data_IF_957200178174
#
_entry.id   IF_957200178174
#
_cell.length_a   1.000
_cell.length_b   1.000
_cell.length_c   1.000
_cell.angle_alpha   90.00
_cell.angle_beta   90.00
_cell.angle_gamma   90.00
#
_symmetry.space_group_name_H-M   'P 1'
#
loop_
_entity.id
_entity.type
_entity.pdbx_description
1 polymer ?
#
# COMPACT_ATOMS: atom_id res chain seq x y z
N UNK A 1 32.34 12.06 -17.75
CA UNK A 1 32.45 13.45 -17.13
C UNK A 1 31.40 14.00 -16.81
N UNK A 2 30.42 13.25 -15.47
CA UNK A 2 29.35 13.76 -15.49
C UNK A 2 28.94 14.94 -14.65
N UNK A 3 28.32 15.91 -15.39
CA UNK A 3 28.42 17.23 -15.16
C UNK A 3 27.09 17.50 -13.97
N UNK A 4 27.23 17.44 -12.79
CA UNK A 4 26.26 17.59 -11.81
C UNK A 4 25.88 19.27 -12.17
N UNK A 5 24.75 19.61 -12.92
CA UNK A 5 23.91 20.84 -12.85
C UNK A 5 22.92 20.72 -11.79
N UNK A 6 23.46 21.90 -11.06
CA UNK A 6 22.50 22.13 -9.55
C UNK A 6 21.74 23.26 -9.89
N UNK A 7 20.76 22.99 -10.78
CA UNK A 7 19.62 23.75 -10.95
C UNK A 7 18.65 23.65 -9.57
N UNK A 8 17.80 24.31 -9.41
CA UNK A 8 16.62 24.35 -8.21
C UNK A 8 15.79 23.01 -8.50
N UNK A 9 15.83 22.31 -9.15
CA UNK A 9 14.74 21.19 -9.46
C UNK A 9 15.38 19.98 -9.33
N UNK A 10 16.74 20.39 -8.78
CA UNK A 10 17.42 18.71 -8.01
C UNK A 10 18.17 17.69 -9.31
N UNK A 11 19.00 16.73 -8.88
CA UNK A 11 20.04 16.09 -9.90
C UNK A 11 19.34 15.67 -11.09
N UNK A 12 19.56 15.59 -11.96
CA UNK A 12 19.20 14.92 -13.66
C UNK A 12 20.38 13.58 -13.77
N UNK A 13 20.14 12.55 -14.11
CA UNK A 13 20.43 11.95 -15.34
C UNK A 13 20.01 11.52 -16.94
N UNK A 14 21.15 11.54 -17.80
CA UNK A 14 20.65 11.69 -19.03
C UNK A 14 22.23 10.67 -19.78
N UNK A 15 21.61 9.52 -20.16
CA UNK A 15 20.38 8.75 -20.39
C UNK A 15 20.53 8.29 -18.74
N UNK A 16 19.33 7.46 -18.29
CA UNK A 16 19.17 7.07 -17.12
C UNK A 16 17.96 5.90 -17.38
N UNK A 17 17.73 4.75 -16.55
CA UNK A 17 16.82 4.17 -16.72
C UNK A 17 15.71 4.24 -16.02
N UNK A 18 14.55 4.35 -16.59
CA UNK A 18 13.67 4.86 -15.32
C UNK A 18 12.96 3.30 -14.74
N UNK A 19 12.83 3.23 -13.45
CA UNK A 19 12.48 2.22 -12.57
C UNK A 19 10.88 1.69 -13.15
N UNK A 20 10.14 2.82 -13.70
CA UNK A 20 8.69 2.56 -13.36
C UNK A 20 8.77 1.95 -15.12
N UNK A 21 9.09 2.46 -16.35
CA UNK A 21 8.74 2.37 -17.78
C UNK A 21 9.77 1.06 -17.89
N UNK A 22 10.78 1.07 -17.84
CA UNK A 22 11.79 0.32 -17.93
C UNK A 22 12.67 0.92 -19.50
N UNK A 23 12.75 2.33 -19.96
CA UNK A 23 13.17 2.91 -20.79
C UNK A 23 14.50 3.85 -20.43
N UNK A 24 15.04 3.86 -21.09
CA UNK A 24 16.30 4.93 -21.35
C UNK A 24 16.05 6.26 -21.26
N UNK A 25 15.95 7.12 -20.66
CA UNK A 25 15.18 8.76 -20.82
C UNK A 25 15.94 9.56 -19.76
N UNK A 26 15.77 10.56 -19.87
CA UNK A 26 16.12 12.19 -19.15
C UNK A 26 15.09 11.62 -17.61
N UNK A 27 15.63 11.28 -16.42
CA UNK A 27 15.46 10.82 -15.19
C UNK A 27 15.98 12.19 -14.03
N UNK A 28 15.23 11.52 -12.85
CA UNK A 28 15.56 12.36 -11.64
C UNK A 28 15.59 10.78 -10.42
N UNK A 29 16.28 11.26 -9.64
CA UNK A 29 16.22 10.30 -8.50
C UNK A 29 14.62 10.20 -7.73
N UNK A 30 14.56 8.78 -7.03
CA UNK A 30 13.41 8.52 -6.46
C UNK A 30 13.31 9.18 -5.17
N UNK A 31 14.13 9.19 -4.23
CA UNK A 31 14.68 9.18 -3.10
C UNK A 31 14.90 10.49 -2.64
N UNK A 32 14.86 11.84 -3.18
CA UNK A 32 15.21 13.06 -2.91
C UNK A 32 14.13 13.94 -3.47
N UNK A 33 14.13 14.89 -2.20
CA UNK A 33 13.28 15.97 -2.37
C UNK A 33 12.60 17.38 -3.07
N UNK A 34 12.05 16.93 -3.92
CA UNK A 34 11.34 17.62 -4.82
C UNK A 34 10.41 19.30 -4.50
N UNK A 35 10.57 20.14 -5.16
CA UNK A 35 9.66 21.06 -4.86
C UNK A 35 8.47 21.07 -5.99
N UNK A 36 7.12 21.16 -5.91
CA UNK A 36 5.87 20.77 -6.87
C UNK A 36 4.71 21.53 -6.60
N UNK A 37 4.83 22.66 -7.31
CA UNK A 37 3.79 23.85 -6.79
C UNK A 37 3.57 24.59 -5.34
N UNK A 38 5.40 24.68 -4.68
CA UNK A 38 5.36 25.25 -3.36
C UNK A 38 4.88 24.13 -2.30
N UNK A 39 5.07 22.28 -2.91
CA UNK A 39 4.61 21.50 -1.88
C UNK A 39 6.36 20.88 -2.10
N UNK A 40 6.78 20.19 -1.17
CA UNK A 40 8.11 18.99 -1.09
C UNK A 40 7.20 17.95 -1.44
N UNK A 41 7.71 17.50 -2.14
CA UNK A 41 7.30 15.70 -2.73
C UNK A 41 8.99 14.83 -3.05
N UNK A 42 8.35 13.41 -2.47
CA UNK A 42 9.49 12.74 -2.41
C UNK A 42 8.75 11.73 -2.96
N UNK A 43 9.54 11.32 -4.63
CA UNK A 43 8.86 10.60 -5.37
C UNK A 43 8.35 8.91 -4.54
N UNK A 44 9.40 8.38 -3.71
CA UNK A 44 9.35 6.87 -3.42
C UNK A 44 8.31 7.19 -1.93
N UNK A 45 8.16 8.14 -1.58
CA UNK A 45 6.97 8.26 -0.35
C UNK A 45 5.38 8.50 -1.10
N UNK A 46 5.22 8.97 -2.06
CA UNK A 46 4.28 8.83 -3.51
C UNK A 46 3.85 7.13 -3.62
N UNK A 47 5.01 6.96 -3.88
CA UNK A 47 4.38 4.77 -4.05
C UNK A 47 4.22 4.92 -3.06
N UNK A 48 4.62 4.81 -1.74
CA UNK A 48 4.10 4.18 -0.48
C UNK A 48 2.88 4.22 -0.28
N UNK A 49 2.43 5.88 -0.25
CA UNK A 49 0.88 6.50 -0.08
C UNK A 49 0.16 6.13 -1.13
N UNK A 50 0.36 5.92 -2.74
CA UNK A 50 -0.06 5.67 -3.64
C UNK A 50 -0.48 3.83 -3.44
N UNK A 51 0.69 3.16 -3.59
CA UNK A 51 0.55 1.60 -4.00
C UNK A 51 1.05 0.98 -2.80
N UNK A 52 1.18 1.04 -1.53
CA UNK A 52 1.56 0.91 -0.65
C UNK A 52 2.78 0.15 -0.42
N UNK A 53 3.53 0.61 -1.96
CA UNK A 53 4.88 -0.45 -2.24
C UNK A 53 6.11 0.72 -1.58
N UNK A 54 6.94 -0.19 -0.79
CA UNK A 54 7.87 0.42 -0.78
C UNK A 54 9.38 -0.33 -1.46
N UNK A 55 9.82 0.79 -2.24
CA UNK A 55 10.86 0.83 -2.88
C UNK A 55 12.14 0.35 -2.13
N UNK A 56 12.69 -1.05 -2.79
CA UNK A 56 14.31 -1.20 -2.72
C UNK A 56 15.37 -0.57 -2.99
N UNK A 57 16.36 -0.86 -2.24
CA UNK A 57 17.30 -0.53 -2.75
C UNK A 57 18.13 1.44 -3.34
N UNK A 58 17.23 1.83 -2.29
CA UNK A 58 16.94 3.34 -2.19
C UNK A 58 18.70 4.36 -1.83
N UNK A 59 19.25 3.33 -0.85
CA UNK A 59 20.32 3.80 -0.92
C UNK A 59 21.53 3.44 -1.47
N UNK A 60 21.27 2.86 -2.53
CA UNK A 60 22.42 2.27 -3.14
C UNK A 60 23.34 2.65 -4.73
N UNK A 61 23.54 3.04 -5.85
CA UNK A 61 23.74 3.47 -7.10
C UNK A 61 22.42 4.28 -7.13
N UNK A 62 23.01 5.50 -7.28
CA UNK A 62 21.73 6.27 -7.56
C UNK A 62 21.50 6.10 -9.18
N UNK A 63 22.03 5.85 -10.23
CA UNK A 63 21.41 5.13 -11.28
C UNK A 63 20.52 3.73 -11.29
N UNK A 64 20.41 3.25 -10.38
CA UNK A 64 19.42 2.55 -9.81
C UNK A 64 17.84 2.71 -9.62
N UNK A 65 17.85 4.12 -8.81
CA UNK A 65 16.78 4.71 -8.21
C UNK A 65 16.55 5.31 -9.23
N UNK A 66 16.24 5.61 -10.49
CA UNK A 66 15.82 6.50 -11.32
C UNK A 66 14.09 6.60 -11.60
N UNK A 67 13.69 7.89 -11.91
CA UNK A 67 12.21 7.94 -12.54
C UNK A 67 12.23 8.86 -13.83
N UNK A 68 11.96 8.81 -14.89
CA UNK A 68 11.51 9.73 -16.14
C UNK A 68 10.09 10.59 -15.99
N UNK A 69 10.36 11.48 -16.40
CA UNK A 69 9.43 12.75 -15.91
C UNK A 69 8.26 12.49 -16.45
N UNK A 70 7.44 11.65 -17.95
CA UNK A 70 6.40 11.20 -17.44
C UNK A 70 5.99 10.32 -16.66
N UNK A 71 6.38 8.88 -16.00
CA UNK A 71 6.11 8.37 -15.13
C UNK A 71 6.14 9.07 -13.85
N UNK A 72 6.86 10.38 -13.50
CA UNK A 72 6.42 11.43 -12.28
C UNK A 72 5.40 11.77 -12.49
N UNK A 73 4.35 12.51 -13.68
CA UNK A 73 3.38 13.31 -14.09
C UNK A 73 2.11 12.02 -13.53
N UNK A 74 2.11 10.48 -13.88
CA UNK A 74 1.26 9.53 -13.82
C UNK A 74 1.26 9.30 -11.78
N UNK A 75 2.48 9.04 -11.42
CA UNK A 75 2.46 8.90 -10.04
C UNK A 75 1.96 9.98 -9.39
N UNK A 76 1.67 11.71 -9.92
CA UNK A 76 0.98 12.57 -9.19
C UNK A 76 -0.20 12.60 -9.69
N UNK A 77 -0.72 11.99 -10.65
CA UNK A 77 -2.10 11.93 -11.20
C UNK A 77 -3.02 11.04 -10.18
N UNK A 78 -2.11 9.40 -9.84
CA UNK A 78 -2.34 8.64 -9.20
C UNK A 78 -2.74 9.14 -7.46
N UNK A 79 -1.57 10.24 -7.37
CA UNK A 79 -1.46 10.64 -6.03
C UNK A 79 -3.31 11.52 -5.67
N UNK A 80 -3.22 12.16 -6.92
CA UNK A 80 -4.10 13.44 -6.60
C UNK A 80 -5.49 12.66 -6.59
N UNK A 81 -5.99 11.40 -7.69
CA UNK A 81 -6.66 9.89 -7.40
C UNK A 81 -6.88 9.97 -6.19
N UNK A 82 -6.26 9.52 -5.75
CA UNK A 82 -6.35 8.57 -3.86
C UNK A 82 -6.83 9.74 -3.10
N UNK A 83 -5.99 11.08 -3.10
CA UNK A 83 -6.82 12.22 -2.15
C UNK A 83 -7.83 12.33 -2.97
N UNK A 84 -8.44 12.40 -3.69
CA UNK A 84 -10.14 13.01 -4.15
C UNK A 84 -10.70 11.26 -3.37
N UNK A 85 -10.34 10.03 -3.76
CA UNK A 85 -10.97 9.32 -2.99
C UNK A 85 -11.09 8.99 -1.46
N UNK A 86 -10.28 9.52 -0.80
CA UNK A 86 -10.34 9.56 0.43
C UNK A 86 -10.88 10.98 1.13
N UNK A 87 -11.03 11.62 0.17
CA UNK A 87 -11.97 12.76 0.53
C UNK A 87 -13.65 12.81 0.59
N UNK A 88 -14.13 11.95 -0.71
CA UNK A 88 -15.24 11.51 -1.11
C UNK A 88 -15.51 10.15 -0.10
N UNK A 89 -14.78 9.24 0.38
CA UNK A 89 -15.28 8.25 1.83
C UNK A 89 -15.38 9.09 2.97
N UNK A 90 -14.42 10.43 3.43
CA UNK A 90 -14.61 10.86 4.37
C UNK A 90 -16.44 11.62 4.58
N UNK A 91 -16.47 11.93 3.42
CA UNK A 91 -17.52 12.75 3.12
C UNK A 91 -18.94 11.68 3.17
N UNK A 92 -18.76 10.78 2.59
CA UNK A 92 -19.91 9.88 3.04
C UNK A 92 -19.68 9.57 4.67
N UNK A 93 -18.90 9.06 5.01
CA UNK A 93 -18.61 8.86 6.31
C UNK A 93 -19.27 9.50 7.42
N UNK A 94 -19.04 11.00 7.03
CA UNK A 94 -19.46 11.98 7.81
C UNK A 94 -20.88 12.18 7.33
N UNK A 95 -21.81 11.94 6.53
CA UNK A 95 -22.92 12.03 6.19
C UNK A 95 -23.89 10.77 6.84
N UNK A 96 -23.47 10.00 7.07
CA UNK A 96 -24.16 8.63 6.97
C UNK A 96 -24.02 8.49 8.87
N UNK A 97 -23.25 9.37 9.62
CA UNK A 97 -22.82 9.44 10.93
C UNK A 97 -23.75 10.38 11.57
N UNK A 98 -24.24 11.38 10.53
CA UNK A 98 -24.87 12.75 11.08
C UNK A 98 -26.27 12.51 10.96
N UNK A 99 -26.73 11.22 9.83
CA UNK A 99 -28.20 10.82 9.30
C UNK A 99 -28.49 10.05 10.39
N UNK A 100 -27.74 9.59 11.41
CA UNK A 100 -27.76 8.45 12.38
C UNK A 100 -28.54 9.32 13.77
N UNK A 101 -28.01 10.59 13.63
CA UNK A 101 -28.43 11.08 15.37
C UNK A 101 -29.54 12.08 15.07
N UNK A 102 -30.70 11.23 14.13
CA UNK A 102 -32.05 12.08 13.95
C UNK A 102 -32.65 10.72 14.65
N UNK A 103 -32.06 9.37 14.58
CA UNK A 103 -32.71 8.29 15.25
C UNK A 103 -32.60 8.33 16.51
N UNK A 104 -33.30 9.41 17.26
CA UNK A 104 -34.10 8.83 18.95
C UNK A 104 -34.22 7.20 18.81
N UNK A 105 -33.20 6.54 19.07
CA UNK A 105 -33.37 4.91 19.32
C UNK A 105 -33.61 4.97 20.57
N UNK A 106 -35.36 5.28 21.56
CA UNK A 106 -35.79 5.18 22.79
C UNK A 106 -35.83 3.28 22.82
N UNK A 107 -34.14 3.48 23.39
CA UNK A 107 -33.76 1.78 23.90
C UNK A 107 -34.74 1.51 24.79
N UNK A 108 -35.86 1.10 25.39
CA UNK A 108 -36.87 0.40 25.80
C UNK A 108 -35.83 -0.47 26.84
N UNK A 109 -35.14 0.19 28.02
CA UNK A 109 -34.72 -1.01 29.22
C UNK A 109 -35.94 -2.17 29.40
N UNK A 110 -35.66 -3.35 28.78
CA UNK A 110 -36.01 -4.34 29.24
C UNK A 110 -35.37 -4.78 30.59
N UNK A 111 -35.99 -4.52 31.71
CA UNK A 111 -35.54 -4.68 33.25
C UNK A 111 -35.28 -6.28 32.95
N UNK A 112 -34.08 -6.55 33.02
CA UNK A 112 -33.69 -7.73 33.27
C UNK A 112 -33.34 -8.42 34.84
N UNK A 113 -34.49 -9.11 35.41
CA UNK A 113 -34.61 -9.46 36.51
C UNK A 113 -33.62 -11.02 36.30
N UNK A 114 -32.32 -10.23 36.94
CA UNK A 114 -31.69 -10.95 37.38
C UNK A 114 -31.75 -12.17 38.57
N UNK A 115 -31.98 -13.25 38.73
CA UNK A 115 -32.19 -13.91 39.43
C UNK A 115 -31.20 -15.24 39.57
N UNK A 116 -30.06 -14.55 40.83
CA UNK A 116 -28.84 -15.40 40.92
C UNK A 116 -29.33 -16.69 41.28
N UNK A 117 -28.76 -18.00 40.14
CA UNK A 117 -28.11 -18.81 40.48
C UNK A 117 -27.72 -20.26 39.30
N UNK A 118 -26.86 -20.46 39.76
CA UNK A 118 -26.28 -21.76 38.89
C UNK A 118 -25.48 -21.58 37.85
N UNK A 119 -23.87 -22.04 37.55
CA UNK A 119 -22.91 -22.68 36.77
C UNK A 119 -22.91 -22.09 35.21
N UNK A 120 -21.23 -21.38 35.71
CA UNK A 120 -20.22 -21.18 35.05
C UNK A 120 -19.79 -22.94 34.82
N UNK A 121 -19.74 -23.15 33.55
CA UNK A 121 -18.86 -23.83 32.36
C UNK A 121 -19.38 -23.61 31.26
N UNK A 122 -18.34 -22.94 30.45
CA UNK A 122 -18.34 -23.04 29.51
C UNK A 122 -16.99 -23.74 28.94
N UNK A 123 -16.88 -24.88 28.49
CA UNK A 123 -15.86 -25.96 27.93
C UNK A 123 -16.04 -25.23 26.39
N UNK A 124 -14.25 -24.84 26.73
CA UNK A 124 -14.41 -24.07 25.54
C UNK A 124 -13.08 -24.99 24.51
N UNK A 125 -13.58 -26.56 24.13
CA UNK A 125 -12.61 -27.43 23.28
C UNK A 125 -12.40 -26.80 21.94
N UNK A 126 -11.40 -26.54 21.34
CA UNK A 126 -10.71 -26.02 20.54
C UNK A 126 -9.98 -27.48 19.68
N UNK A 127 -11.04 -27.79 18.63
CA UNK A 127 -10.90 -28.98 17.39
C UNK A 127 -9.78 -28.41 16.67
N UNK A 128 -8.76 -28.91 16.96
CA UNK A 128 -7.19 -28.73 16.48
C UNK A 128 -7.25 -29.41 15.35
N UNK A 129 -8.00 -29.83 14.16
CA UNK A 129 -7.37 -30.67 12.77
C UNK A 129 -5.86 -30.68 12.59
N UNK A 130 -5.00 -31.94 13.02
CA UNK A 130 -3.86 -32.24 12.29
C UNK A 130 -3.73 -32.61 10.73
N UNK A 131 -2.88 -31.71 9.99
CA UNK A 131 -1.78 -31.95 8.78
C UNK A 131 -1.96 -33.40 8.61
N UNK A 132 -2.11 -33.74 7.37
CA UNK A 132 -2.24 -35.20 6.59
C UNK A 132 -1.19 -34.89 5.58
N UNK A 133 0.43 -35.67 5.71
CA UNK A 133 1.39 -35.40 4.69
C UNK A 133 1.26 -36.78 3.82
N UNK A 134 0.90 -37.06 2.67
CA UNK A 134 0.85 -38.16 1.42
C UNK A 134 2.26 -37.84 0.74
N UNK A 135 2.41 -39.41 1.15
CA UNK A 135 3.99 -39.76 0.88
C UNK A 135 3.99 -40.39 -0.34
N UNK A 136 4.93 -39.89 -1.23
CA UNK A 136 5.68 -40.17 -2.73
C UNK A 136 5.03 -42.03 -3.01
N UNK A 137 5.07 -41.84 -4.16
CA UNK A 137 5.10 -43.16 -5.09
C UNK A 137 6.17 -43.59 -6.32
N UNK A 138 7.48 -43.66 -6.09
CA UNK A 138 8.17 -44.46 -7.25
C UNK A 138 7.42 -45.15 -7.98
N UNK A 139 7.64 -45.58 -9.34
CA UNK A 139 7.78 -47.00 -9.90
C UNK A 139 8.74 -46.58 -11.25
N UNK A 140 9.47 -47.15 -11.70
CA UNK A 140 10.48 -46.97 -13.05
C UNK A 140 9.76 -47.86 -13.68
N UNK A 141 10.38 -47.66 -15.02
CA UNK A 141 10.37 -48.94 -15.92
C UNK A 141 11.07 -48.32 -16.48
N UNK A 142 11.77 -49.27 -17.70
CA UNK A 142 13.10 -49.49 -18.11
C UNK A 142 13.14 -49.20 -20.11
N UNK A 143 14.43 -48.75 -20.09
CA UNK A 143 14.54 -49.73 -21.63
C UNK A 143 13.65 -49.96 -22.88
N UNK A 144 14.11 -49.41 -23.95
CA UNK A 144 14.77 -49.99 -25.27
C UNK A 144 14.20 -49.52 -26.11
N UNK A 145 15.14 -48.89 -26.89
CA UNK A 145 15.79 -49.43 -28.64
C UNK A 145 16.24 -48.47 -29.02
#
# INVERSE_FOLDING_TARGET
>A
MTSLSETKKGPIYDPGFCRCCGEMKKCRLLNVEYDHKGQKEIYSDLFVDCFGLLLSQLDGDPKERLICAMCVSRLREANSFRIQVLKCEERLLTLRLNDCHDLKLDIKEEVNEITPDDDAVVDDSYDIEPEVPVKKKKKSQKEKT
#
